data_IF_705221250804
#
_entry.id   IF_705221250804
#
_cell.length_a   1.000
_cell.length_b   1.000
_cell.length_c   1.000
_cell.angle_alpha   90.00
_cell.angle_beta   90.00
_cell.angle_gamma   90.00
#
_symmetry.space_group_name_H-M   'P 1'
#
loop_
_entity.id
_entity.type
_entity.pdbx_description
1 polymer ?
#
# COMPACT_ATOMS: atom_id res chain seq x y z
N UNK A 1 11.07 4.70 25.57
CA UNK A 1 10.46 5.95 24.62
C UNK A 1 11.15 6.22 24.03
N UNK A 2 11.63 5.54 22.71
CA UNK A 2 12.37 5.67 20.80
C UNK A 2 11.19 4.88 20.33
N UNK A 3 10.33 4.15 21.06
CA UNK A 3 9.42 3.65 20.15
C UNK A 3 8.51 4.37 19.48
N UNK A 4 7.56 5.37 20.35
CA UNK A 4 6.49 5.91 19.97
C UNK A 4 6.38 7.20 18.73
N UNK A 5 7.90 7.41 18.72
CA UNK A 5 8.54 8.85 17.92
C UNK A 5 8.56 8.48 16.51
N UNK A 6 8.94 6.89 16.77
CA UNK A 6 8.88 6.13 15.30
C UNK A 6 7.72 6.22 14.41
N UNK A 7 6.54 5.63 15.60
CA UNK A 7 5.26 5.31 14.71
C UNK A 7 4.77 6.94 14.29
N UNK A 8 4.38 7.83 15.15
CA UNK A 8 4.32 9.33 14.69
C UNK A 8 4.70 9.61 13.89
N UNK A 9 5.82 9.66 13.20
CA UNK A 9 6.29 10.34 12.03
C UNK A 9 6.31 9.48 10.99
N UNK A 10 6.70 8.22 10.98
CA UNK A 10 5.34 7.05 9.87
C UNK A 10 4.10 7.64 9.29
N UNK A 11 3.50 8.00 11.09
CA UNK A 11 2.10 8.07 10.15
C UNK A 11 1.71 9.32 9.73
N UNK A 12 2.52 10.30 10.30
CA UNK A 12 2.29 11.82 9.39
C UNK A 12 2.81 11.58 8.00
N UNK A 13 4.17 11.01 8.13
CA UNK A 13 4.47 10.62 6.75
C UNK A 13 3.52 9.97 5.51
N UNK A 14 2.78 9.20 5.65
CA UNK A 14 2.14 8.16 5.65
C UNK A 14 0.62 8.82 5.09
N UNK A 15 0.21 9.96 6.03
CA UNK A 15 -1.16 10.58 6.07
C UNK A 15 -0.98 12.14 4.93
N UNK A 16 0.15 11.91 4.62
CA UNK A 16 0.49 13.04 3.23
C UNK A 16 0.36 12.44 1.81
N UNK A 17 -0.05 10.67 2.03
CA UNK A 17 -0.46 10.03 0.54
C UNK A 17 -1.84 10.66 0.34
N UNK A 18 -1.99 11.91 -0.19
CA UNK A 18 -3.78 12.51 -0.80
C UNK A 18 -4.32 11.77 -2.10
N UNK A 19 -3.82 10.17 -2.12
CA UNK A 19 -4.56 9.29 -3.09
C UNK A 19 -6.12 8.60 -2.63
N UNK A 20 -5.84 8.52 -1.42
CA UNK A 20 -6.98 8.06 -1.14
C UNK A 20 -8.34 8.50 -1.23
N UNK A 21 -8.99 8.57 -1.95
CA UNK A 21 -10.58 9.36 -2.37
C UNK A 21 -11.79 9.70 -0.92
N UNK A 22 -12.02 10.25 -1.11
CA UNK A 22 -12.49 10.79 0.21
C UNK A 22 -13.09 9.52 1.36
N UNK A 23 -12.86 10.12 2.22
CA UNK A 23 -12.80 9.76 3.77
C UNK A 23 -14.36 9.41 3.87
N UNK A 24 -14.75 8.31 4.30
CA UNK A 24 -15.93 7.84 4.46
C UNK A 24 -16.99 8.75 5.37
N UNK A 25 -17.72 9.30 5.59
CA UNK A 25 -18.61 10.08 6.73
C UNK A 25 -18.30 9.09 7.74
N UNK A 26 -17.18 9.13 8.81
CA UNK A 26 -16.89 8.71 9.84
C UNK A 26 -18.06 8.56 10.58
N UNK A 27 -19.02 8.07 11.06
CA UNK A 27 -20.33 7.86 12.10
C UNK A 27 -19.33 6.78 13.29
N UNK A 28 -18.81 8.13 13.75
CA UNK A 28 -18.43 7.18 15.42
C UNK A 28 -17.95 5.61 15.62
N UNK A 29 -17.99 5.01 14.43
CA UNK A 29 -17.65 3.20 14.80
C UNK A 29 -15.98 3.62 14.22
N UNK A 30 -15.15 2.99 15.07
CA UNK A 30 -13.82 2.93 14.55
C UNK A 30 -13.38 2.34 13.29
N UNK A 31 -13.40 2.87 12.26
CA UNK A 31 -12.41 1.91 11.09
C UNK A 31 -11.66 1.81 11.09
N UNK A 32 -11.52 0.03 10.33
CA UNK A 32 -10.34 -0.50 10.62
C UNK A 32 -10.08 -0.70 8.85
N UNK A 33 -8.83 -0.70 8.42
CA UNK A 33 -8.01 -1.07 7.50
C UNK A 33 -7.16 -1.96 7.55
N UNK A 34 -7.08 -2.72 6.07
CA UNK A 34 -6.37 -3.83 5.99
C UNK A 34 -4.88 -3.74 5.23
N UNK A 35 -3.42 -3.46 5.58
CA UNK A 35 -2.22 -3.22 4.99
C UNK A 35 -1.89 -4.47 4.93
N UNK A 36 -1.27 -5.37 3.86
CA UNK A 36 -0.58 -6.46 3.06
C UNK A 36 0.87 -6.51 2.94
N UNK A 37 1.75 -7.13 3.27
CA UNK A 37 2.89 -6.88 2.95
C UNK A 37 2.84 -8.12 1.86
N UNK A 38 3.68 -7.80 1.12
CA UNK A 38 3.49 -9.28 -0.06
C UNK A 38 4.56 -10.37 -0.10
N UNK A 39 5.81 -9.78 -0.15
CA UNK A 39 6.78 -10.73 -0.56
C UNK A 39 7.00 -11.48 1.18
N UNK A 40 6.68 -12.36 1.51
CA UNK A 40 6.65 -13.09 2.67
C UNK A 40 5.08 -13.92 2.87
N UNK A 41 4.42 -12.56 2.75
CA UNK A 41 2.53 -12.96 3.35
C UNK A 41 2.17 -13.53 2.29
N UNK A 42 1.53 -12.35 1.08
CA UNK A 42 0.99 -12.88 -0.17
C UNK A 42 1.69 -14.24 -1.68
N UNK A 43 3.08 -14.01 -1.06
CA UNK A 43 3.77 -14.62 -2.18
C UNK A 43 4.88 -14.86 -1.38
N UNK A 44 5.79 -16.57 -2.13
CA UNK A 44 7.13 -16.49 -1.61
C UNK A 44 7.83 -16.71 -3.00
N UNK A 45 8.86 -16.06 -2.94
CA UNK A 45 9.55 -16.20 -4.40
C UNK A 45 8.86 -16.10 -5.46
N UNK A 46 8.20 -16.80 -6.38
CA UNK A 46 7.52 -16.68 -7.49
C UNK A 46 6.04 -17.10 -7.21
N UNK A 47 6.28 -17.89 -6.15
CA UNK A 47 4.48 -18.80 -6.13
C UNK A 47 3.66 -17.60 -4.79
N UNK A 48 2.43 -17.82 -5.93
CA UNK A 48 1.55 -17.16 -5.02
C UNK A 48 0.65 -18.30 -4.11
N UNK A 49 0.61 -17.96 -2.34
CA UNK A 49 0.21 -18.59 -1.63
C UNK A 49 -1.40 -18.74 -2.01
N UNK A 50 -1.67 -20.11 -1.98
CA UNK A 50 -3.28 -20.28 -1.70
C UNK A 50 -4.30 -19.53 -0.34
N UNK A 51 -3.43 -20.01 0.81
CA UNK A 51 -4.24 -18.99 1.36
C UNK A 51 -4.10 -17.56 1.84
N UNK A 52 -3.45 -16.95 0.76
CA UNK A 52 -3.16 -15.56 0.18
C UNK A 52 -4.60 -15.79 -0.22
N UNK A 53 -4.97 -16.32 -1.72
CA UNK A 53 -5.75 -16.15 -2.30
C UNK A 53 -7.12 -16.13 -1.89
N UNK A 54 -7.32 -17.27 -1.04
CA UNK A 54 -8.63 -16.94 -0.22
C UNK A 54 -8.98 -15.66 0.62
N UNK A 55 -7.71 -15.71 1.91
CA UNK A 55 -7.83 -14.84 2.59
C UNK A 55 -8.17 -13.10 1.71
N UNK A 56 -7.70 -12.80 0.76
CA UNK A 56 -7.63 -11.80 -0.19
C UNK A 56 -9.30 -11.80 -1.05
N UNK A 57 -9.58 -13.06 -1.50
CA UNK A 57 -11.41 -12.63 -2.21
C UNK A 57 -12.27 -12.39 -1.06
N UNK A 58 -11.90 -13.25 0.32
CA UNK A 58 -13.06 -13.12 1.10
C UNK A 58 -13.33 -11.54 1.70
N UNK A 59 -12.33 -10.83 1.61
CA UNK A 59 -11.81 -9.03 2.30
C UNK A 59 -12.28 -8.63 1.04
N UNK A 60 -11.97 -8.66 -0.35
CA UNK A 60 -12.42 -7.89 -1.27
C UNK A 60 -14.30 -8.00 -1.46
N UNK A 61 -15.10 -9.80 -1.18
CA UNK A 61 -16.19 -9.94 -1.41
C UNK A 61 -16.71 -8.27 -0.22
N UNK A 62 -16.30 -8.17 0.84
CA UNK A 62 -16.32 -7.29 2.08
C UNK A 62 -15.83 -5.56 1.71
N UNK A 63 -15.27 -5.67 0.86
CA UNK A 63 -14.44 -4.76 -0.04
C UNK A 63 -15.71 -4.04 -0.98
N UNK A 64 -15.71 -4.88 -1.29
CA UNK A 64 -17.18 -4.18 -2.37
C UNK A 64 -18.48 -3.96 -1.60
N UNK A 65 -19.13 -4.37 -0.32
CA UNK A 65 -19.67 -3.93 0.60
C UNK A 65 -19.30 -2.81 1.60
N UNK A 66 -18.11 -1.87 0.75
CA UNK A 66 -17.31 -0.66 1.50
C UNK A 66 -17.26 -0.87 3.12
N UNK A 67 -16.69 -1.97 3.25
CA UNK A 67 -16.45 -2.64 5.01
C UNK A 67 -14.77 -1.98 5.55
N UNK A 68 -13.96 -2.05 4.58
CA UNK A 68 -12.48 -2.17 5.36
C UNK A 68 -11.97 -1.30 3.72
N UNK A 69 -11.11 -0.56 4.07
CA UNK A 69 -9.99 -0.32 2.96
C UNK A 69 -9.01 -1.13 2.70
N UNK A 70 -8.11 -1.80 1.72
CA UNK A 70 -7.21 -2.57 1.61
C UNK A 70 -6.03 -1.37 0.82
N UNK A 71 -4.54 -1.85 1.44
CA UNK A 71 -3.82 -1.42 0.80
C UNK A 71 -2.44 -2.90 0.80
N UNK A 72 -1.57 -2.46 -0.27
CA UNK A 72 -0.64 -3.42 -0.06
C UNK A 72 0.91 -2.77 -0.27
N UNK A 73 1.63 -3.47 0.80
CA UNK A 73 3.02 -2.50 0.97
C UNK A 73 3.84 -3.24 0.61
N UNK A 74 5.42 -2.98 0.25
CA UNK A 74 6.54 -4.12 0.08
C UNK A 74 7.24 -3.09 -0.24
N UNK A 75 8.55 -3.49 0.58
CA UNK A 75 10.04 -2.72 0.77
C UNK A 75 10.51 -3.14 -0.97
N UNK A 76 9.95 -4.06 -1.66
CA UNK A 76 10.70 -4.20 -3.32
C UNK A 76 9.94 -3.71 -3.78
N UNK A 77 10.75 -3.42 -5.49
CA UNK A 77 10.40 -2.05 -5.96
C UNK A 77 10.87 -2.69 -7.55
N UNK A 78 10.97 -1.62 -8.68
CA UNK A 78 11.91 -2.19 -9.97
C UNK A 78 10.39 -1.91 -10.70
N UNK A 79 9.54 -1.49 -10.50
CA UNK A 79 8.41 -1.65 -11.34
C UNK A 79 7.27 -0.43 -11.01
N UNK A 80 6.68 0.02 -11.25
CA UNK A 80 5.82 0.93 -11.10
C UNK A 80 4.61 0.46 -10.40
N UNK A 81 4.09 1.00 -9.75
CA UNK A 81 2.56 0.92 -8.82
C UNK A 81 1.62 0.25 -9.61
N UNK A 82 1.17 0.93 -11.07
CA UNK A 82 0.58 0.56 -12.48
C UNK A 82 1.01 -1.13 -12.57
N UNK A 83 2.40 -1.45 -12.87
CA UNK A 83 2.28 -2.59 -12.76
C UNK A 83 2.29 -3.85 -12.25
N UNK A 84 2.94 -3.21 -11.00
CA UNK A 84 2.72 -3.91 -9.62
C UNK A 84 1.32 -4.64 -9.20
N UNK A 85 0.28 -3.30 -9.71
CA UNK A 85 -1.33 -3.65 -9.39
C UNK A 85 -1.85 -4.23 -10.31
N UNK A 86 -1.35 -4.36 -11.44
CA UNK A 86 -1.60 -5.66 -12.50
C UNK A 86 -1.29 -6.78 -12.40
N UNK A 87 0.11 -6.73 -11.91
CA UNK A 87 0.68 -8.07 -11.51
C UNK A 87 -0.27 -8.89 -10.15
N UNK A 88 -0.41 -8.34 -9.41
CA UNK A 88 -1.21 -8.75 -7.97
C UNK A 88 -2.61 -9.62 -8.76
N UNK A 89 -3.41 -8.30 -9.53
CA UNK A 89 -4.35 -8.29 -9.90
C UNK A 89 -4.55 -9.44 -10.92
N UNK A 90 -3.47 -10.51 -11.75
CA UNK A 90 -3.99 -11.18 -12.18
C UNK A 90 -3.12 -12.58 -10.97
N UNK A 91 -2.70 -12.67 -10.03
CA UNK A 91 -2.26 -13.20 -9.79
C UNK A 91 -3.45 -13.66 -8.46
N UNK A 92 -4.28 -12.81 -8.08
CA UNK A 92 -5.40 -13.04 -7.24
C UNK A 92 -6.39 -13.02 -7.80
N UNK A 93 -6.90 -12.59 -8.82
CA UNK A 93 -8.49 -12.38 -9.93
C UNK A 93 -8.95 -11.52 -8.85
N UNK A 94 -8.51 -10.14 -8.63
CA UNK A 94 -8.80 -9.14 -8.33
C UNK A 94 -9.02 -8.30 -8.70
N UNK A 95 -9.64 -6.75 -8.64
CA UNK A 95 -9.58 -5.40 -9.42
C UNK A 95 -8.50 -4.53 -8.53
N UNK A 96 -7.24 -4.46 -8.37
CA UNK A 96 -5.84 -4.49 -7.13
C UNK A 96 -6.12 -3.21 -8.45
N UNK A 97 -6.12 -1.81 -7.54
CA UNK A 97 -5.81 -0.40 -8.73
C UNK A 97 -4.02 -0.16 -7.68
N UNK A 98 -3.63 0.82 -8.69
CA UNK A 98 -2.57 1.33 -8.16
C UNK A 98 -2.31 1.88 -7.07
N UNK A 99 -3.15 3.19 -6.97
CA UNK A 99 -4.10 3.72 -5.66
C UNK A 99 -3.84 2.64 -4.26
N UNK A 100 -3.67 1.61 -4.34
CA UNK A 100 -3.53 0.69 -3.64
C UNK A 100 -2.26 0.14 -3.22
N UNK A 101 -1.05 0.58 -3.79
CA UNK A 101 0.32 -0.04 -3.85
C UNK A 101 0.90 1.01 -3.12
N UNK A 102 1.98 0.54 -2.24
CA UNK A 102 2.86 1.43 -1.81
C UNK A 102 4.63 0.54 -2.10
N UNK A 103 4.92 0.80 -2.87
CA UNK A 103 6.65 0.67 -3.19
C UNK A 103 6.85 1.31 -2.57
N UNK A 104 8.63 0.65 -2.42
CA UNK A 104 9.63 1.22 -1.64
C UNK A 104 10.25 2.86 -1.98
N UNK A 105 9.81 3.33 -2.94
CA UNK A 105 10.26 4.50 -3.51
C UNK A 105 8.64 5.43 -3.90
N UNK A 106 7.53 4.59 -3.59
CA UNK A 106 6.46 5.90 -3.79
C UNK A 106 6.26 6.61 -3.09
N UNK A 107 6.91 6.79 -1.28
CA UNK A 107 7.16 8.08 -0.94
C UNK A 107 8.26 9.25 -1.24
N UNK A 108 8.52 8.51 -2.03
CA UNK A 108 10.08 9.56 -2.76
C UNK A 108 9.49 10.25 -3.86
N UNK A 109 8.38 10.08 -4.58
CA UNK A 109 7.12 10.89 -5.67
C UNK A 109 7.23 12.46 -4.91
N UNK A 110 6.57 11.99 -3.69
CA UNK A 110 6.52 13.15 -2.94
C UNK A 110 7.52 14.11 -2.25
N UNK A 111 8.54 13.12 -2.00
CA UNK A 111 9.68 13.93 -1.18
C UNK A 111 10.28 14.88 -2.11
N UNK A 112 10.44 13.93 -3.90
CA UNK A 112 10.90 14.90 -5.11
C UNK A 112 10.38 16.24 -4.83
N UNK A 113 8.61 16.19 -4.97
CA UNK A 113 8.24 17.75 -5.14
C UNK A 113 8.90 18.79 -3.99
N UNK A 114 9.39 18.20 -2.94
CA UNK A 114 9.32 18.92 -1.42
C UNK A 114 10.81 19.33 -1.24
N UNK A 115 11.91 18.74 -1.99
CA UNK A 115 13.47 18.49 -1.94
C UNK A 115 13.60 20.13 -3.24
N UNK A 116 13.83 21.16 -2.53
CA UNK A 116 14.76 21.75 -3.60
C UNK A 116 15.59 21.43 -4.14
N UNK A 117 15.57 21.67 -5.68
CA UNK A 117 16.04 21.60 -7.04
C UNK A 117 17.43 21.52 -6.78
N UNK A 118 18.11 21.90 -6.10
CA UNK A 118 19.67 22.45 -5.65
C UNK A 118 19.94 21.37 -4.60
N UNK A 119 19.87 20.00 -4.55
CA UNK A 119 20.37 18.75 -3.88
C UNK A 119 19.57 18.01 -4.95
N UNK A 120 21.09 17.04 -5.59
CA UNK A 120 20.95 15.52 -6.51
C UNK A 120 20.30 14.14 -5.40
N UNK A 121 19.41 13.79 -5.91
CA UNK A 121 18.67 12.84 -5.37
C UNK A 121 19.28 11.75 -6.44
N UNK A 122 20.38 10.78 -5.52
CA UNK A 122 20.20 9.67 -6.46
C UNK A 122 19.06 9.01 -6.06
N UNK A 123 18.60 7.91 -6.95
CA UNK A 123 17.66 6.79 -6.12
C UNK A 123 18.14 5.36 -6.97
N UNK A 124 18.72 4.84 -5.69
CA UNK A 124 19.22 3.05 -5.76
C UNK A 124 18.33 2.28 -5.75
N UNK A 125 18.15 1.64 -6.60
CA UNK A 125 16.80 0.72 -6.11
C UNK A 125 17.70 -0.85 -6.35
#
# INVERSE_FOLDING_TARGET
>A
MLSRLWTLQCYERYSSIKTFRKPYSISNNKAAAFVFDIDGVLIRGKQVLDPAKKALFELYKMYNRKKFPIAFLTNGGGCTETEKARQLSEWFNLPIQNDQIVLSHTPLRELSAKVRRDRDVVLCN
#
